data_IF_990573637399
#
_entry.id   IF_990573637399
#
_cell.length_a   1.000
_cell.length_b   1.000
_cell.length_c   1.000
_cell.angle_alpha   90.00
_cell.angle_beta   90.00
_cell.angle_gamma   90.00
#
_symmetry.space_group_name_H-M   'P 1'
#
loop_
_entity.id
_entity.type
_entity.pdbx_description
1 polymer ?
#
# COMPACT_ATOMS: atom_id res chain seq x y z
N UNK A 1 -40.48 9.23 -14.95
CA UNK A 1 -40.24 8.84 -15.95
C UNK A 1 -38.72 8.08 -15.62
N UNK A 2 -38.34 7.22 -15.28
CA UNK A 2 -37.11 6.40 -14.98
C UNK A 2 -37.23 4.92 -14.28
N UNK A 3 -37.94 4.08 -14.96
CA UNK A 3 -37.77 2.71 -14.56
C UNK A 3 -37.07 1.79 -14.93
N UNK A 4 -35.62 2.21 -15.29
CA UNK A 4 -34.64 1.52 -15.89
C UNK A 4 -33.62 1.15 -15.18
N UNK A 5 -33.45 1.86 -13.92
CA UNK A 5 -32.59 1.29 -12.66
C UNK A 5 -32.85 0.77 -11.40
N UNK A 6 -34.06 0.17 -11.00
CA UNK A 6 -34.58 -0.73 -10.01
C UNK A 6 -33.55 -2.13 -10.38
N UNK A 7 -32.70 -2.54 -10.51
CA UNK A 7 -32.70 -4.29 -10.57
C UNK A 7 -32.11 -4.41 -9.41
N UNK A 8 -33.09 -5.12 -8.32
CA UNK A 8 -32.86 -5.73 -7.05
C UNK A 8 -31.68 -5.87 -6.96
N UNK A 9 -31.10 -5.56 -5.69
CA UNK A 9 -29.81 -5.64 -5.37
C UNK A 9 -29.39 -7.10 -5.72
N UNK A 10 -28.30 -7.61 -6.85
CA UNK A 10 -28.48 -8.84 -7.46
C UNK A 10 -27.80 -10.16 -6.17
N UNK A 11 -26.80 -9.13 -4.96
CA UNK A 11 -26.24 -10.00 -3.44
C UNK A 11 -27.21 -9.14 -2.18
N UNK A 12 -27.58 -10.10 -1.15
CA UNK A 12 -28.27 -9.88 -0.31
C UNK A 12 -27.17 -8.61 0.54
N UNK A 13 -27.51 -7.82 1.32
CA UNK A 13 -26.75 -7.66 2.42
C UNK A 13 -25.71 -7.62 2.76
N UNK A 14 -26.10 -8.84 3.31
CA UNK A 14 -25.12 -10.23 4.34
C UNK A 14 -24.39 -10.98 3.49
N UNK A 15 -24.64 -10.87 2.25
CA UNK A 15 -23.99 -11.19 1.15
C UNK A 15 -22.36 -10.80 0.56
N UNK A 16 -23.15 -9.29 0.63
CA UNK A 16 -22.18 -8.23 -0.06
C UNK A 16 -21.22 -8.04 1.32
N UNK A 17 -21.55 -8.28 2.27
CA UNK A 17 -20.02 -7.87 3.38
C UNK A 17 -19.78 -8.87 3.55
N UNK A 18 -20.16 -9.96 3.55
CA UNK A 18 -19.64 -11.56 3.63
C UNK A 18 -18.31 -11.16 2.43
N UNK A 19 -18.30 -11.45 1.07
CA UNK A 19 -17.92 -11.16 0.11
C UNK A 19 -16.93 -9.46 0.02
N UNK A 20 -17.19 -9.11 0.50
CA UNK A 20 -16.43 -7.85 0.98
C UNK A 20 -15.09 -7.91 1.94
N UNK A 21 -15.52 -9.14 3.22
CA UNK A 21 -14.73 -9.19 3.94
C UNK A 21 -13.14 -9.93 3.30
N UNK A 22 -13.95 -11.29 2.42
CA UNK A 22 -13.45 -11.88 1.84
C UNK A 22 -11.91 -11.71 0.87
N UNK A 23 -12.39 -10.26 0.23
CA UNK A 23 -11.84 -9.85 -0.71
C UNK A 23 -10.62 -9.08 0.30
N UNK A 24 -11.34 -8.80 1.16
CA UNK A 24 -10.17 -7.63 1.94
C UNK A 24 -9.30 -8.62 2.36
N UNK A 25 -9.81 -10.03 3.46
CA UNK A 25 -8.28 -10.92 3.31
C UNK A 25 -7.29 -10.86 2.44
N UNK A 26 -8.37 -11.40 1.11
CA UNK A 26 -7.27 -11.74 -0.14
C UNK A 26 -6.48 -10.55 -0.08
N UNK A 27 -6.84 -9.54 -0.35
CA UNK A 27 -6.16 -8.34 -0.80
C UNK A 27 -4.41 -7.85 0.27
N UNK A 28 -5.42 -8.12 1.56
CA UNK A 28 -4.62 -8.13 3.09
C UNK A 28 -3.50 -9.08 3.07
N UNK A 29 -3.25 -10.39 2.74
CA UNK A 29 -2.72 -11.52 2.47
C UNK A 29 -1.67 -10.92 0.81
N UNK A 30 -2.29 -10.62 -0.54
CA UNK A 30 -1.11 -10.30 -1.83
C UNK A 30 -0.80 -9.14 -1.14
N UNK A 31 -1.00 -7.91 -0.37
CA UNK A 31 -0.05 -6.47 0.16
C UNK A 31 1.01 -7.07 0.86
N UNK A 32 0.82 -7.73 1.87
CA UNK A 32 1.82 -8.57 2.93
C UNK A 32 2.86 -9.20 1.82
N UNK A 33 2.15 -10.24 1.55
CA UNK A 33 3.09 -10.76 0.21
C UNK A 33 4.07 -9.95 -0.48
N UNK A 34 3.52 -8.96 -0.90
CA UNK A 34 4.18 -8.32 -1.99
C UNK A 34 5.14 -7.84 -0.97
N UNK A 35 5.02 -7.02 0.27
CA UNK A 35 6.06 -6.21 0.99
C UNK A 35 7.03 -7.11 1.37
N UNK A 36 7.03 -8.70 1.72
CA UNK A 36 7.63 -9.41 2.04
C UNK A 36 8.43 -10.42 0.95
N UNK A 37 8.06 -10.14 -0.28
CA UNK A 37 8.32 -10.44 -1.61
C UNK A 37 9.35 -9.37 -2.04
N UNK A 38 9.47 -8.10 -2.18
CA UNK A 38 10.16 -7.10 -2.32
C UNK A 38 11.13 -7.07 -1.21
N UNK A 39 11.40 -7.20 0.27
CA UNK A 39 11.87 -6.86 1.13
C UNK A 39 12.81 -7.97 0.90
N UNK A 40 12.63 -9.48 0.71
CA UNK A 40 13.31 -10.66 0.90
C UNK A 40 14.12 -10.19 -0.43
N UNK A 41 13.27 -9.96 -1.59
CA UNK A 41 14.27 -9.65 -3.05
C UNK A 41 15.83 -8.77 -2.84
N UNK A 42 15.01 -7.15 -2.26
CA UNK A 42 16.57 -6.22 -2.42
C UNK A 42 17.14 -6.50 -0.71
N UNK A 43 16.62 -7.54 -0.30
CA UNK A 43 17.72 -7.66 1.17
C UNK A 43 18.37 -8.99 1.50
N UNK A 44 18.18 -10.39 0.94
CA UNK A 44 18.63 -11.49 1.19
C UNK A 44 18.76 -11.98 -0.75
N UNK A 45 18.99 -11.64 -1.47
CA UNK A 45 19.01 -12.06 -2.81
C UNK A 45 20.13 -11.47 -3.15
N UNK A 46 20.78 -11.91 -4.35
CA UNK A 46 22.40 -12.03 -4.74
C UNK A 46 22.66 -10.36 -4.84
N UNK A 47 23.96 -9.49 -4.11
CA UNK A 47 24.06 -8.63 -3.40
C UNK A 47 23.30 -7.31 -2.69
N UNK A 48 22.17 -8.00 -1.93
CA UNK A 48 21.25 -7.69 -1.30
C UNK A 48 21.90 -6.69 -0.16
N UNK A 49 21.05 -6.30 0.76
CA UNK A 49 21.01 -5.11 1.73
C UNK A 49 20.86 -3.94 1.64
N UNK A 50 20.56 -3.07 2.36
CA UNK A 50 20.59 -1.64 2.66
C UNK A 50 21.97 -0.94 3.14
N UNK A 51 21.90 0.14 2.29
CA UNK A 51 22.76 0.95 2.70
C UNK A 51 22.74 2.42 2.23
N UNK A 52 22.82 3.52 2.94
CA UNK A 52 22.36 4.68 3.06
C UNK A 52 23.59 5.50 2.05
N UNK A 53 24.83 5.23 2.40
CA UNK A 53 25.80 5.99 2.09
C UNK A 53 26.87 5.47 1.24
N UNK A 54 27.36 4.13 1.88
CA UNK A 54 28.43 3.18 1.75
C UNK A 54 28.82 2.64 -0.25
N UNK A 55 27.15 2.51 -0.06
CA UNK A 55 27.08 1.82 -1.82
C UNK A 55 26.16 2.21 -2.78
N UNK A 56 26.02 2.94 -3.79
CA UNK A 56 24.62 3.63 -4.36
C UNK A 56 24.01 2.70 -4.65
N UNK A 57 24.50 1.74 -5.01
CA UNK A 57 23.34 0.02 -5.78
C UNK A 57 22.76 -0.09 -4.46
N UNK A 58 23.29 -0.61 -3.51
CA UNK A 58 22.35 -0.91 -2.50
C UNK A 58 21.38 0.59 -1.47
N UNK A 59 21.85 1.77 -2.06
CA UNK A 59 20.84 2.73 -1.60
C UNK A 59 19.42 2.83 -2.59
N UNK A 60 19.55 2.36 -3.89
CA UNK A 60 18.89 2.39 -4.96
C UNK A 60 17.73 1.51 -4.64
N UNK A 61 18.18 0.10 -3.79
CA UNK A 61 16.96 -1.11 -2.63
C UNK A 61 15.92 -0.48 -2.00
N UNK A 62 16.30 0.97 -1.64
CA UNK A 62 14.82 1.67 -0.80
C UNK A 62 14.13 2.26 -1.42
N UNK A 63 14.42 2.06 -2.56
CA UNK A 63 13.45 2.21 -3.88
C UNK A 63 11.96 1.74 -3.92
N UNK A 64 12.43 0.70 -4.55
CA UNK A 64 11.44 -0.36 -4.64
C UNK A 64 10.46 -0.62 -3.39
N UNK A 65 11.49 -0.88 -2.04
CA UNK A 65 10.98 -1.38 -1.17
C UNK A 65 9.98 -0.12 -0.59
N UNK A 66 10.41 0.87 -0.39
CA UNK A 66 9.40 1.96 0.12
C UNK A 66 8.25 2.50 -0.92
N UNK A 67 8.63 2.12 -2.37
CA UNK A 67 7.50 2.62 -3.01
C UNK A 67 6.25 1.06 -3.13
N UNK A 68 6.87 -0.16 -3.06
CA UNK A 68 5.83 -0.96 -2.39
C UNK A 68 5.16 -0.56 -1.32
N UNK A 69 5.29 -0.65 -0.58
CA UNK A 69 5.01 -0.46 0.96
C UNK A 69 3.72 0.70 0.96
N UNK A 70 4.50 1.78 0.69
CA UNK A 70 3.93 3.21 0.31
C UNK A 70 2.57 3.23 -0.84
N UNK A 71 2.45 3.07 -1.76
CA UNK A 71 2.29 3.12 -3.10
C UNK A 71 1.41 2.04 -3.26
N UNK A 72 1.69 0.83 -2.76
CA UNK A 72 0.66 -0.24 -2.89
C UNK A 72 0.28 -0.79 -1.70
N UNK A 73 0.99 -0.98 -0.33
CA UNK A 73 0.35 -1.32 0.44
C UNK A 73 -0.80 -0.28 1.09
N UNK A 74 0.04 0.50 1.69
CA UNK A 74 -0.13 2.04 2.31
C UNK A 74 -2.02 2.61 1.77
N UNK A 75 -1.09 2.72 0.98
CA UNK A 75 -2.01 3.31 -0.32
C UNK A 75 -3.42 2.70 -0.62
N UNK A 76 -2.96 1.42 -0.72
CA UNK A 76 -4.24 0.83 -1.21
C UNK A 76 -5.12 0.46 0.41
N UNK A 77 -4.79 0.48 1.39
CA UNK A 77 -5.17 0.76 3.03
C UNK A 77 -6.23 1.85 3.18
N UNK A 78 -5.13 2.66 2.73
CA UNK A 78 -6.00 4.43 2.92
C UNK A 78 -7.40 4.54 2.15
N UNK A 79 -7.38 3.95 0.95
CA UNK A 79 -8.26 3.75 0.37
C UNK A 79 -9.87 3.33 0.57
N UNK A 80 -9.17 2.06 1.54
CA UNK A 80 -10.29 0.95 2.28
C UNK A 80 -10.89 1.71 3.40
N UNK A 81 -9.49 2.36 3.99
CA UNK A 81 -10.20 2.68 5.14
C UNK A 81 -11.47 3.38 6.30
N UNK A 82 -12.36 4.15 5.05
CA UNK A 82 -13.90 4.61 5.02
C UNK A 82 -14.94 2.71 4.98
N UNK A 83 -14.65 1.82 4.30
CA UNK A 83 -15.25 0.61 3.97
C UNK A 83 -15.30 -0.05 5.11
N UNK A 84 -13.78 -0.31 5.77
CA UNK A 84 -13.56 -1.17 6.95
C UNK A 84 -14.09 -0.21 8.05
N UNK A 85 -13.48 1.15 8.70
CA UNK A 85 -13.93 1.34 9.83
C UNK A 85 -15.31 2.25 9.78
N UNK A 86 -16.45 1.55 9.05
CA UNK A 86 -17.46 2.25 8.80
C UNK A 86 -18.07 3.00 10.09
N UNK A 87 -17.71 2.53 11.42
CA UNK A 87 -18.57 2.58 12.71
C UNK A 87 -17.31 3.81 13.51
N UNK A 88 -16.14 4.08 13.07
CA UNK A 88 -15.49 5.06 13.44
C UNK A 88 -15.57 6.33 13.28
N UNK A 89 -15.96 7.31 14.58
CA UNK A 89 -16.29 8.27 14.66
C UNK A 89 -14.73 9.24 14.01
N UNK A 90 -13.65 9.23 13.93
CA UNK A 90 -12.06 9.06 13.60
C UNK A 90 -11.82 8.60 12.15
N UNK A 91 -12.27 8.33 11.54
CA UNK A 91 -11.83 7.45 10.46
C UNK A 91 -11.25 8.81 9.43
N UNK A 92 -11.73 9.56 9.17
CA UNK A 92 -10.82 11.04 8.68
C UNK A 92 -9.30 10.77 8.89
N UNK A 93 -9.30 10.51 10.16
CA UNK A 93 -7.43 11.04 11.29
C UNK A 93 -6.94 9.66 10.63
N UNK A 94 -7.85 8.32 10.40
CA UNK A 94 -7.24 7.35 9.71
C UNK A 94 -6.46 7.42 8.53
N UNK A 95 -7.33 7.53 7.80
CA UNK A 95 -7.05 8.07 6.72
C UNK A 95 -5.68 9.16 5.93
N UNK A 96 -6.17 10.25 6.76
CA UNK A 96 -5.09 11.23 6.46
C UNK A 96 -3.87 10.92 7.12
N UNK A 97 -3.87 10.06 8.29
CA UNK A 97 -2.34 9.28 8.60
C UNK A 97 -1.68 8.44 7.78
N UNK A 98 -2.90 7.91 7.64
CA UNK A 98 -2.31 6.45 6.10
C UNK A 98 -1.52 6.99 5.10
N UNK A 99 -2.31 7.96 4.47
CA UNK A 99 -1.80 8.90 3.11
C UNK A 99 -0.54 9.73 3.69
N UNK A 100 -0.46 10.56 4.87
CA UNK A 100 0.68 11.24 5.15
C UNK A 100 2.05 10.35 5.42
N UNK A 101 1.74 9.35 6.45
CA UNK A 101 3.09 8.28 6.43
C UNK A 101 3.27 7.55 4.51
N UNK A 102 2.25 6.95 4.03
CA UNK A 102 2.44 6.90 2.56
C UNK A 102 3.62 8.10 1.67
N UNK A 103 2.98 9.09 1.39
CA UNK A 103 3.93 10.56 1.32
C UNK A 103 5.18 10.60 1.82
N UNK A 104 5.16 10.61 3.16
CA UNK A 104 7.04 10.45 3.74
C UNK A 104 8.06 9.55 3.36
N UNK A 105 7.09 8.30 3.26
CA UNK A 105 8.21 7.03 2.49
C UNK A 105 8.50 7.34 1.07
N UNK A 106 7.65 7.77 0.13
CA UNK A 106 7.34 8.52 -0.98
C UNK A 106 8.52 9.15 -1.15
N UNK A 107 8.79 9.85 -0.74
CA UNK A 107 10.00 11.01 -0.68
C UNK A 107 11.43 10.56 -0.11
N UNK A 108 11.24 9.39 0.89
CA UNK A 108 12.78 9.36 0.84
C UNK A 108 13.45 7.89 -0.02
N UNK A 109 12.05 7.47 -0.30
CA UNK A 109 12.30 6.52 -1.64
C UNK A 109 12.63 7.53 -3.24
N UNK A 110 12.13 8.16 -3.36
CA UNK A 110 12.54 8.94 -4.53
C UNK A 110 14.27 9.95 -4.00
N UNK A 111 14.17 10.43 -2.82
CA UNK A 111 15.65 10.54 -2.06
C UNK A 111 16.33 9.66 -2.97
N UNK A 112 16.45 8.55 -1.97
CA UNK A 112 17.62 7.10 -2.40
C UNK A 112 17.49 6.99 -3.59
N UNK A 113 16.69 7.18 -4.60
CA UNK A 113 17.01 7.38 -6.33
C UNK A 113 17.91 8.05 -6.80
N UNK A 114 18.05 9.28 -6.33
CA UNK A 114 18.60 10.35 -6.60
C UNK A 114 19.91 10.29 -6.11
N UNK A 115 19.64 9.81 -5.43
CA UNK A 115 21.57 10.00 -5.02
C UNK A 115 22.30 8.88 -4.96
N UNK A 116 21.41 7.80 -5.31
CA UNK A 116 22.44 6.65 -6.01
C UNK A 116 22.62 6.87 -7.18
N UNK A 117 22.23 7.69 -8.19
CA UNK A 117 22.13 8.05 -9.67
C UNK A 117 23.34 9.56 -9.64
N UNK A 118 23.77 10.35 -8.25
CA UNK A 118 24.83 10.73 -7.64
C UNK A 118 24.39 12.47 -8.48
N UNK A 119 23.11 12.47 -8.41
CA UNK A 119 22.46 14.13 -8.46
C UNK A 119 22.43 14.85 -7.11
N UNK A 120 23.07 14.15 -6.21
CA UNK A 120 23.59 15.09 -5.17
C UNK A 120 25.05 14.36 -4.44
#
# INVERSE_FOLDING_TARGET
>A
MSLIFESPPLLDERQSTKLFNYLFILSQCFGILAVFGVAIWMGAFEDGGFSWSENPSKQFHYHPTFMVIAVIFLQGESILVYRVFRNERKRFLLHLSTHSVALLLVLIALKAVWDSHGYF
#
